data_IF_647250812470
#
_entry.id   IF_647250812470
#
_cell.length_a   1.000
_cell.length_b   1.000
_cell.length_c   1.000
_cell.angle_alpha   90.00
_cell.angle_beta   90.00
_cell.angle_gamma   90.00
#
_symmetry.space_group_name_H-M   'P 1'
#
loop_
_entity.id
_entity.type
_entity.pdbx_description
1 polymer ?
#
# COMPACT_ATOMS: atom_id res chain seq x y z
N UNK A 1 -7.17 -36.83 11.97
CA UNK A 1 -8.07 -37.06 10.95
C UNK A 1 -7.79 -36.32 9.67
N UNK A 2 -7.09 -35.88 9.40
CA UNK A 2 -6.76 -35.30 7.90
C UNK A 2 -5.61 -35.16 7.23
N UNK A 3 -4.86 -36.69 7.29
CA UNK A 3 -3.97 -36.67 5.63
C UNK A 3 -3.98 -38.60 5.76
N UNK A 4 -5.51 -38.99 5.44
CA UNK A 4 -5.85 -40.58 4.80
C UNK A 4 -6.32 -40.01 3.77
N UNK A 5 -5.40 -41.19 2.68
CA UNK A 5 -5.90 -41.25 1.41
C UNK A 5 -5.42 -40.35 0.28
N UNK A 6 -4.64 -40.27 -0.36
CA UNK A 6 -4.71 -41.37 -1.58
C UNK A 6 -3.36 -41.07 -2.54
N UNK A 7 -2.64 -42.10 -2.75
CA UNK A 7 -1.64 -42.11 -3.78
C UNK A 7 -2.12 -41.30 -5.33
N UNK A 8 -1.08 -40.31 -5.37
CA UNK A 8 -1.52 -39.16 -6.53
C UNK A 8 -2.31 -37.86 -6.38
N UNK A 9 -1.59 -37.59 -5.07
CA UNK A 9 -2.31 -35.99 -4.84
C UNK A 9 -0.90 -34.95 -4.90
N UNK A 10 -0.47 -34.47 -5.42
CA UNK A 10 -0.17 -33.19 -6.32
C UNK A 10 -0.79 -32.02 -5.32
N UNK A 11 -2.23 -32.25 -5.81
CA UNK A 11 -3.18 -30.86 -4.84
C UNK A 11 -3.08 -31.03 -3.44
N UNK A 12 -3.08 -31.61 -2.55
CA UNK A 12 -2.24 -32.18 -1.11
C UNK A 12 -0.95 -31.06 -0.65
N UNK A 13 -0.05 -31.38 -1.89
CA UNK A 13 1.50 -30.65 -1.69
C UNK A 13 0.72 -29.28 -1.95
N UNK A 14 0.08 -28.96 -2.58
CA UNK A 14 -0.14 -27.43 -3.63
C UNK A 14 -0.83 -26.64 -2.51
N UNK A 15 -2.07 -27.50 -1.93
CA UNK A 15 -2.58 -26.92 -1.44
C UNK A 15 -1.77 -26.68 0.41
N UNK A 16 -1.46 -27.22 0.95
CA UNK A 16 -0.27 -26.82 1.87
C UNK A 16 0.82 -25.93 1.71
N UNK A 17 1.27 -26.18 0.61
CA UNK A 17 2.40 -24.77 -0.06
C UNK A 17 1.35 -23.64 0.01
N UNK A 18 0.10 -23.95 -0.38
CA UNK A 18 -0.51 -22.00 -0.53
C UNK A 18 -0.95 -21.98 0.90
N UNK A 19 -1.40 -22.43 1.34
CA UNK A 19 -1.59 -22.23 3.22
C UNK A 19 -0.18 -21.68 3.74
N UNK A 20 0.88 -22.47 3.73
CA UNK A 20 2.12 -22.25 4.45
C UNK A 20 2.40 -20.92 3.69
N UNK A 21 2.28 -20.73 2.46
CA UNK A 21 2.69 -19.21 1.95
C UNK A 21 1.34 -17.95 2.45
N UNK A 22 0.32 -18.47 2.59
CA UNK A 22 -0.82 -17.40 3.27
C UNK A 22 -0.22 -17.13 4.42
N UNK A 23 0.29 -17.98 5.39
CA UNK A 23 -0.01 -18.36 6.78
C UNK A 23 1.61 -17.75 7.23
N UNK A 24 2.88 -17.54 6.12
CA UNK A 24 3.76 -17.04 6.44
C UNK A 24 3.71 -15.74 6.05
N UNK A 25 3.00 -15.44 5.21
CA UNK A 25 2.52 -13.87 4.66
C UNK A 25 1.99 -12.92 5.79
N UNK A 26 1.46 -13.90 6.28
CA UNK A 26 0.43 -12.96 7.58
C UNK A 26 1.15 -12.60 9.10
N UNK A 27 2.37 -14.22 9.35
CA UNK A 27 2.63 -13.96 9.96
C UNK A 27 4.25 -12.71 10.19
N UNK A 28 4.89 -13.02 8.75
CA UNK A 28 6.00 -11.64 8.53
C UNK A 28 4.81 -10.23 8.61
N UNK A 29 3.94 -10.04 8.44
CA UNK A 29 2.89 -9.07 8.45
C UNK A 29 3.27 -8.12 9.88
N UNK A 30 2.58 -9.47 10.80
CA UNK A 30 2.76 -9.23 12.08
C UNK A 30 3.22 -8.97 12.86
N UNK A 31 4.83 -9.36 12.44
CA UNK A 31 6.15 -8.91 13.07
C UNK A 31 6.38 -7.74 12.52
N UNK A 32 6.07 -7.47 11.29
CA UNK A 32 6.38 -5.78 10.77
C UNK A 32 5.48 -5.19 11.74
N UNK A 33 4.59 -5.18 12.06
CA UNK A 33 3.38 -4.58 12.59
C UNK A 33 3.91 -4.28 14.21
N UNK A 34 4.21 -5.41 14.54
CA UNK A 34 4.61 -5.59 16.04
C UNK A 34 5.86 -4.18 16.34
N UNK A 35 7.18 -5.03 15.76
CA UNK A 35 8.42 -3.96 15.16
C UNK A 35 8.05 -2.58 14.96
N UNK A 36 7.15 -2.01 14.43
CA UNK A 36 6.94 -0.86 14.44
C UNK A 36 6.14 -0.38 15.74
N UNK A 37 5.32 -0.86 15.72
CA UNK A 37 4.96 -0.66 17.13
C UNK A 37 5.94 -0.61 18.22
N UNK A 38 6.33 -1.25 18.29
CA UNK A 38 7.85 -1.26 19.78
C UNK A 38 8.52 0.02 19.31
N UNK A 39 9.00 0.22 18.26
CA UNK A 39 9.73 1.91 18.01
C UNK A 39 8.27 3.10 17.99
N UNK A 40 6.99 2.66 18.08
CA UNK A 40 6.46 4.03 18.09
C UNK A 40 5.70 4.50 17.07
N UNK A 41 6.54 3.81 15.95
CA UNK A 41 6.55 4.70 14.42
C UNK A 41 4.98 4.10 13.91
N UNK A 42 4.55 5.50 13.05
CA UNK A 42 3.07 5.69 12.92
C UNK A 42 2.97 4.99 11.62
N UNK A 43 1.64 4.07 10.95
CA UNK A 43 1.72 3.20 10.24
C UNK A 43 2.16 3.90 8.92
N UNK A 44 1.47 5.13 8.55
CA UNK A 44 2.14 6.33 7.42
C UNK A 44 2.29 7.61 8.09
N UNK A 45 3.80 8.44 7.69
CA UNK A 45 4.29 9.20 8.12
C UNK A 45 3.94 10.08 6.81
N UNK A 46 3.68 11.43 6.84
CA UNK A 46 3.76 12.39 5.67
C UNK A 46 5.19 13.51 6.56
N UNK A 47 6.23 13.97 5.67
CA UNK A 47 6.90 14.31 5.99
C UNK A 47 6.63 15.54 4.66
N UNK A 48 7.70 16.94 4.93
CA UNK A 48 8.00 17.95 3.84
C UNK A 48 8.27 17.48 2.85
N UNK A 49 9.09 16.34 2.01
CA UNK A 49 9.98 15.85 1.23
C UNK A 49 9.24 14.39 0.45
N UNK A 50 8.63 13.68 2.11
CA UNK A 50 8.19 12.08 1.35
C UNK A 50 7.27 11.57 1.99
N UNK A 51 6.44 10.90 1.50
CA UNK A 51 5.30 10.16 1.98
C UNK A 51 5.81 8.52 2.35
N UNK A 52 6.08 8.32 3.56
CA UNK A 52 6.96 7.08 4.37
C UNK A 52 5.75 5.91 4.86
N UNK A 53 5.76 4.60 4.68
CA UNK A 53 5.29 4.13 4.83
C UNK A 53 6.32 2.77 5.53
N UNK A 54 5.61 2.86 6.81
CA UNK A 54 6.40 2.24 7.61
C UNK A 54 6.34 0.75 7.87
N UNK A 55 5.14 0.01 7.59
CA UNK A 55 4.48 -1.35 7.59
C UNK A 55 5.23 -1.49 6.30
N UNK A 56 5.53 -1.59 5.19
CA UNK A 56 5.83 -2.13 4.09
C UNK A 56 7.41 -1.28 3.71
N UNK A 57 8.00 -0.82 4.26
CA UNK A 57 9.36 -0.26 4.31
C UNK A 57 9.41 0.54 3.11
N UNK A 58 8.91 1.38 2.82
CA UNK A 58 8.68 2.25 1.69
C UNK A 58 8.62 3.82 1.72
N UNK A 59 9.51 4.37 1.03
CA UNK A 59 9.70 5.59 0.81
C UNK A 59 9.71 6.68 -0.34
N UNK A 60 8.35 7.29 -0.57
CA UNK A 60 8.64 7.93 -1.88
C UNK A 60 8.59 9.45 -1.82
N UNK A 61 9.18 10.22 -2.59
CA UNK A 61 9.58 11.53 -2.45
C UNK A 61 8.25 12.21 -3.05
N UNK A 62 7.86 13.28 -2.48
CA UNK A 62 6.63 14.01 -3.47
C UNK A 62 6.54 14.33 -4.48
N UNK A 63 7.96 14.78 -5.09
CA UNK A 63 7.86 14.94 -6.66
C UNK A 63 7.68 13.96 -7.36
N UNK A 64 7.35 12.73 -6.50
CA UNK A 64 7.37 11.34 -7.75
C UNK A 64 5.69 10.90 -7.44
N UNK A 65 4.89 11.42 -6.94
CA UNK A 65 3.53 11.70 -7.16
C UNK A 65 3.06 12.80 -7.93
N UNK A 66 2.19 12.13 -8.87
CA UNK A 66 1.39 13.25 -9.96
C UNK A 66 0.25 13.70 -9.56
N UNK A 67 -0.19 13.26 -8.78
CA UNK A 67 -1.81 13.66 -8.39
C UNK A 67 -2.28 12.94 -6.88
N UNK A 68 -2.83 13.71 -5.84
CA UNK A 68 -3.49 12.85 -5.01
C UNK A 68 -4.93 13.63 -5.00
N UNK A 69 -5.68 12.68 -4.64
CA UNK A 69 -7.06 12.61 -4.10
C UNK A 69 -7.90 11.74 -3.06
N UNK A 70 -9.03 12.33 -2.97
CA UNK A 70 -9.67 11.75 -1.68
C UNK A 70 -10.59 10.60 -2.57
N UNK A 71 -10.69 9.11 -1.89
CA UNK A 71 -11.21 8.05 -2.06
C UNK A 71 -11.99 7.58 -0.77
N UNK A 72 -13.48 7.22 -1.16
CA UNK A 72 -13.94 6.28 0.20
C UNK A 72 -13.83 4.78 -0.27
N UNK A 73 -13.86 3.65 0.58
CA UNK A 73 -13.33 2.27 -0.06
C UNK A 73 -13.83 1.99 1.72
N UNK A 74 -15.13 1.09 1.35
CA UNK A 74 -15.88 0.31 2.19
C UNK A 74 -15.98 1.04 3.71
N UNK A 75 -16.76 2.42 3.67
CA UNK A 75 -16.41 2.97 4.58
C UNK A 75 -15.35 3.89 5.24
N UNK A 76 -14.60 3.32 4.75
CA UNK A 76 -12.88 4.15 5.13
C UNK A 76 -13.00 5.51 3.98
N UNK A 77 -12.27 6.35 4.97
CA UNK A 77 -11.84 7.38 3.83
C UNK A 77 -10.22 7.06 3.93
N UNK A 78 -9.52 7.11 2.47
CA UNK A 78 -8.17 7.08 1.48
C UNK A 78 -7.69 8.42 0.78
N UNK A 79 -6.53 8.87 1.11
CA UNK A 79 -6.05 9.39 0.12
C UNK A 79 -4.98 8.36 -1.05
N UNK A 80 -5.58 8.42 -2.62
CA UNK A 80 -4.62 7.58 -3.09
C UNK A 80 -3.78 8.88 -3.77
N UNK A 81 -2.66 7.87 -3.93
CA UNK A 81 -1.32 8.89 -4.44
C UNK A 81 -1.40 8.68 -5.69
N UNK A 82 -1.73 9.12 -6.91
CA UNK A 82 -0.85 8.82 -8.67
C UNK A 82 0.58 8.83 -9.08
N UNK A 83 1.16 7.68 -9.30
CA UNK A 83 2.74 7.80 -9.19
C UNK A 83 3.04 8.34 -10.32
N UNK A 84 4.21 9.26 -10.61
CA UNK A 84 4.90 9.77 -11.99
C UNK A 84 5.91 8.95 -12.31
N UNK A 85 6.46 8.02 -11.71
CA UNK A 85 7.46 7.04 -11.68
C UNK A 85 6.99 5.99 -10.73
N UNK A 86 6.51 5.01 -12.00
CA UNK A 86 6.13 3.38 -11.10
C UNK A 86 7.07 2.60 -11.30
N UNK A 87 8.54 2.51 -11.61
CA UNK A 87 9.45 2.05 -11.57
C UNK A 87 10.33 2.10 -10.00
N UNK A 88 10.34 3.39 -9.93
CA UNK A 88 11.27 3.55 -8.49
C UNK A 88 10.37 3.00 -7.30
N UNK A 89 9.15 3.15 -7.63
CA UNK A 89 7.82 2.58 -6.78
C UNK A 89 8.52 0.84 -6.72
N UNK A 90 8.13 0.15 -7.33
CA UNK A 90 8.18 -1.02 -7.67
C UNK A 90 9.60 -1.51 -6.93
N UNK A 91 10.69 -1.08 -7.86
CA UNK A 91 11.98 -1.33 -6.99
C UNK A 91 12.06 -1.37 -5.39
N UNK A 92 11.28 -0.55 -4.46
CA UNK A 92 11.12 -0.81 -3.10
C UNK A 92 10.42 -1.87 -2.95
N UNK A 93 9.41 -2.17 -3.68
CA UNK A 93 8.41 -3.36 -3.10
C UNK A 93 9.65 -4.69 -2.95
N UNK A 94 9.49 -5.14 -1.81
CA UNK A 94 10.19 -6.72 -1.42
C UNK A 94 9.05 -7.46 -1.64
N UNK A 95 9.85 -8.62 -2.43
CA UNK A 95 9.11 -9.58 -3.51
C UNK A 95 8.82 -9.79 -4.65
N UNK A 96 8.97 -10.83 -5.14
CA UNK A 96 8.87 -10.78 -6.42
C UNK A 96 7.36 -11.09 -7.13
N UNK A 97 6.60 -11.54 -6.01
CA UNK A 97 4.68 -11.79 -6.61
C UNK A 97 4.57 -9.96 -6.24
N UNK A 98 5.08 -9.32 -5.14
CA UNK A 98 4.87 -7.98 -4.84
C UNK A 98 4.70 -7.03 -6.58
N UNK A 99 6.08 -7.37 -6.77
CA UNK A 99 6.68 -6.46 -8.36
C UNK A 99 5.06 -7.07 -9.45
N UNK A 100 5.59 -8.43 -9.43
CA UNK A 100 4.97 -9.04 -10.55
C UNK A 100 3.25 -8.44 -10.18
N UNK A 101 2.44 -8.22 -9.18
CA UNK A 101 1.02 -7.80 -8.82
C UNK A 101 1.01 -6.54 -9.29
N UNK A 102 2.06 -5.69 -8.90
CA UNK A 102 2.12 -3.94 -9.36
C UNK A 102 1.99 -4.00 -10.77
N UNK A 103 3.09 -4.44 -11.64
CA UNK A 103 2.96 -4.34 -12.71
C UNK A 103 1.30 -4.93 -13.51
N UNK A 104 1.08 -5.41 -13.08
CA UNK A 104 -0.24 -6.33 -13.03
C UNK A 104 -1.43 -5.50 -12.83
N UNK A 105 -1.59 -4.64 -12.08
CA UNK A 105 -2.26 -3.28 -12.24
C UNK A 105 -2.33 -2.25 -13.14
N UNK A 106 -3.70 -1.80 -13.52
CA UNK A 106 -3.58 -1.34 -15.02
C UNK A 106 -2.74 -0.11 -14.87
N UNK A 107 -1.93 0.15 -16.25
CA UNK A 107 -0.85 0.92 -15.98
C UNK A 107 -0.72 2.73 -15.86
N UNK A 108 -2.39 2.93 -16.24
CA UNK A 108 -2.59 4.36 -16.25
C UNK A 108 -2.90 4.72 -15.06
N UNK A 109 -3.31 3.70 -14.03
CA UNK A 109 -4.39 3.83 -12.52
C UNK A 109 -3.50 3.34 -11.79
N UNK A 110 -1.99 3.22 -11.30
CA UNK A 110 -1.40 2.42 -10.99
C UNK A 110 -1.54 3.74 -9.18
N UNK A 111 -2.29 3.64 -8.46
CA UNK A 111 -2.33 4.36 -7.36
C UNK A 111 -2.28 3.66 -6.09
N UNK A 112 -1.16 4.52 -5.14
CA UNK A 112 -1.15 4.29 -3.78
C UNK A 112 -2.46 4.56 -2.93
N UNK A 113 -3.15 3.52 -2.18
CA UNK A 113 -3.86 3.77 -1.41
C UNK A 113 -3.88 3.97 0.09
N UNK A 114 -4.06 4.95 0.77
CA UNK A 114 -3.46 5.09 2.41
C UNK A 114 -4.52 5.43 2.92
N UNK A 115 -5.10 4.44 4.00
CA UNK A 115 -6.30 5.01 5.11
C UNK A 115 -5.46 5.71 5.52
N UNK A 116 -6.77 7.10 5.52
CA UNK A 116 -6.30 8.59 6.13
C UNK A 116 -5.96 8.29 8.15
N UNK A 117 -6.71 7.45 8.53
CA UNK A 117 -6.84 7.15 9.73
C UNK A 117 -5.49 6.48 10.33
N UNK A 118 -4.59 6.37 9.29
CA UNK A 118 -2.95 5.73 9.26
C UNK A 118 -1.89 6.96 9.54
N UNK A 119 -2.19 7.97 8.90
CA UNK A 119 -1.29 9.27 8.53
C UNK A 119 -1.36 9.96 9.92
N UNK A 120 0.22 9.90 9.95
CA UNK A 120 0.70 11.22 11.24
C UNK A 120 1.37 12.14 10.32
N UNK A 121 1.80 13.30 10.66
CA UNK A 121 2.69 14.17 10.26
C UNK A 121 2.84 15.38 9.96
N UNK A 122 2.67 16.22 9.07
CA UNK A 122 2.54 17.48 8.69
C UNK A 122 1.21 17.43 7.46
N UNK A 123 0.44 17.08 8.15
CA UNK A 123 -1.22 16.61 7.28
C UNK A 123 -2.31 17.38 6.87
N UNK A 124 -1.85 18.31 7.88
CA UNK A 124 -2.56 19.79 7.70
C UNK A 124 -2.18 20.55 6.04
N UNK A 125 -0.99 21.08 5.81
CA UNK A 125 -0.83 21.53 5.01
C UNK A 125 -0.89 20.51 3.86
N UNK A 126 -0.79 19.52 3.76
CA UNK A 126 -1.04 18.45 2.40
C UNK A 126 -2.52 18.43 2.36
N UNK A 127 -3.03 17.92 3.41
CA UNK A 127 -4.87 18.60 3.44
C UNK A 127 -5.38 19.30 2.65
N UNK A 128 -4.66 20.58 3.17
CA UNK A 128 -4.85 22.03 2.32
C UNK A 128 -4.59 21.78 1.18
N UNK A 129 -3.24 21.60 0.34
CA UNK A 129 -3.25 21.09 -0.94
C UNK A 129 -3.91 20.55 -1.94
N UNK A 130 -4.09 19.32 -0.89
CA UNK A 130 -5.44 17.98 -1.71
C UNK A 130 -6.89 19.15 -2.16
N UNK A 131 -7.23 19.64 -0.68
CA UNK A 131 -7.80 20.48 -0.51
C UNK A 131 -8.56 21.67 -1.80
N UNK A 132 -6.93 22.17 -2.48
CA UNK A 132 -6.94 23.06 -2.70
C UNK A 132 -6.61 22.38 -4.35
N UNK A 133 -6.55 21.54 -4.71
CA UNK A 133 -6.81 20.87 -5.94
C UNK A 133 -7.97 20.49 -6.32
N UNK A 134 -8.55 20.09 -5.10
CA UNK A 134 -10.23 19.46 -5.08
C UNK A 134 -10.96 21.19 -5.55
N UNK A 135 -10.56 22.10 -5.16
CA UNK A 135 -11.70 23.28 -5.40
C UNK A 135 -11.24 23.96 -6.66
N UNK A 136 -10.09 24.04 -6.98
CA UNK A 136 -9.75 24.44 -8.19
C UNK A 136 -9.88 22.95 -9.45
N UNK A 137 -10.37 21.76 -9.26
CA UNK A 137 -11.04 21.22 -10.48
C UNK A 137 -12.46 21.52 -10.41
N UNK A 138 -13.00 21.87 -9.29
CA UNK A 138 -14.74 22.02 -9.21
C UNK A 138 -14.77 22.81 -10.43
N UNK A 139 -13.79 24.27 -9.99
CA UNK A 139 -13.41 25.57 -11.00
C UNK A 139 -13.95 25.60 -12.41
N UNK A 140 -13.45 24.58 -12.71
CA UNK A 140 -12.93 23.72 -13.95
C UNK A 140 -14.33 23.16 -14.71
N UNK A 141 -15.21 23.00 -14.09
CA UNK A 141 -16.14 21.90 -14.67
C UNK A 141 -17.30 22.90 -15.21
N UNK A 142 -17.71 23.78 -15.09
CA UNK A 142 -18.71 25.33 -15.63
C UNK A 142 -18.26 25.52 -16.92
#
# INVERSE_FOLDING_TARGET
MLFALSNNQPLGIIASLIVLTITGKHFRKTIKNLYRNLKKLPALELTDDYLIDHINDIKIRWSYISKADLISLRGNSFVRFILRDKEKYSEQLKGLLSKIMFKFTNPDNLAIKTELSLVKGKNEEIYSQIYKIIQEKKLYNF
#
